data_IF_696773774160
#
_entry.id   IF_696773774160
#
_cell.length_a   1.000
_cell.length_b   1.000
_cell.length_c   1.000
_cell.angle_alpha   90.00
_cell.angle_beta   90.00
_cell.angle_gamma   90.00
#
_symmetry.space_group_name_H-M   'P 1'
#
loop_
_entity.id
_entity.type
_entity.pdbx_description
1 polymer ?
#
# COMPACT_ATOMS: atom_id res chain seq x y z
N UNK A 1 -60.98 -9.43 27.89
CA UNK A 1 -60.15 -10.36 26.75
C UNK A 1 -60.67 -9.88 25.84
N UNK A 2 -59.44 -9.75 24.96
CA UNK A 2 -59.25 -10.30 23.23
C UNK A 2 -60.07 -9.06 22.21
N UNK A 3 -59.34 -7.61 22.38
CA UNK A 3 -60.20 -7.00 20.61
C UNK A 3 -59.23 -7.52 19.52
N UNK A 4 -59.37 -8.29 18.48
CA UNK A 4 -58.50 -8.34 17.29
C UNK A 4 -59.10 -7.46 16.41
N UNK A 5 -58.06 -6.27 16.52
CA UNK A 5 -58.16 -5.40 15.37
C UNK A 5 -57.13 -5.75 14.64
N UNK A 6 -57.60 -6.10 12.93
CA UNK A 6 -57.02 -6.27 11.91
C UNK A 6 -56.06 -4.79 11.91
N UNK A 7 -54.91 -5.45 10.80
CA UNK A 7 -54.40 -4.11 10.26
C UNK A 7 -53.11 -3.60 10.37
N UNK A 8 -52.24 -4.60 10.12
CA UNK A 8 -50.60 -4.27 10.20
C UNK A 8 -50.98 -3.43 8.26
N UNK A 9 -50.05 -2.07 8.56
CA UNK A 9 -49.97 -1.53 7.57
C UNK A 9 -48.58 -2.07 6.90
N UNK A 10 -48.49 -2.75 5.38
CA UNK A 10 -47.79 -3.08 4.82
C UNK A 10 -46.71 -2.04 5.35
N UNK A 11 -45.29 -3.96 5.33
CA UNK A 11 -43.89 -3.41 4.83
C UNK A 11 -43.78 -2.88 3.45
N UNK A 12 -44.03 -1.38 3.29
CA UNK A 12 -43.62 -0.42 2.76
C UNK A 12 -42.01 -0.88 3.63
N UNK A 13 -41.04 -1.65 2.08
CA UNK A 13 -39.63 -2.30 2.13
C UNK A 13 -39.36 -0.70 1.97
N UNK A 14 -38.35 0.03 2.69
CA UNK A 14 -37.67 0.67 2.74
C UNK A 14 -36.36 -0.20 1.53
N UNK A 15 -36.52 -0.21 0.18
CA UNK A 15 -35.44 -0.65 -0.91
C UNK A 15 -34.36 -0.30 -0.30
N UNK A 16 -33.45 -1.07 0.70
CA UNK A 16 -31.98 -0.85 0.09
C UNK A 16 -31.59 0.31 -0.17
N UNK A 17 -31.62 1.37 0.06
CA UNK A 17 -30.56 2.46 -0.78
C UNK A 17 -29.67 1.62 -1.16
N UNK A 18 -28.67 1.64 -1.94
CA UNK A 18 -27.90 0.93 -2.33
C UNK A 18 -26.74 1.20 -1.28
N UNK A 19 -26.27 1.01 -0.36
CA UNK A 19 -25.47 1.36 0.76
C UNK A 19 -23.92 1.89 0.15
N UNK A 20 -23.72 3.35 -0.26
CA UNK A 20 -22.41 3.87 -0.84
C UNK A 20 -21.66 2.89 -0.21
N UNK A 21 -20.47 2.35 -1.18
CA UNK A 21 -19.94 0.84 -0.98
C UNK A 21 -18.66 2.01 0.35
N UNK A 22 -18.72 1.62 1.75
CA UNK A 22 -17.50 2.30 2.82
C UNK A 22 -16.51 2.29 2.06
N UNK A 23 -15.85 2.83 1.98
CA UNK A 23 -14.30 3.12 1.43
C UNK A 23 -13.83 2.51 1.79
N UNK A 24 -13.03 1.29 1.32
CA UNK A 24 -12.08 0.58 1.39
C UNK A 24 -10.66 0.80 2.56
N UNK A 25 -10.61 0.09 3.90
CA UNK A 25 -9.36 0.94 4.32
C UNK A 25 -8.37 0.81 3.63
N UNK A 26 -7.34 1.38 4.23
CA UNK A 26 -5.98 1.97 3.93
C UNK A 26 -5.47 0.52 2.79
N UNK A 27 -4.82 -0.49 3.79
CA UNK A 27 -4.48 -1.71 3.70
C UNK A 27 -5.35 -2.21 2.18
N UNK A 28 -6.58 -2.13 2.32
CA UNK A 28 -7.29 -2.55 1.31
C UNK A 28 -6.97 -2.02 0.16
N UNK A 29 -7.41 -0.52 -0.36
CA UNK A 29 -6.68 0.15 -0.99
C UNK A 29 -5.11 0.53 -1.31
N UNK A 30 -4.31 -0.20 -0.90
CA UNK A 30 -2.54 -0.22 -1.46
C UNK A 30 -2.67 -1.86 -1.94
N UNK A 31 -3.59 -2.65 -1.34
CA UNK A 31 -3.53 -3.78 -2.01
C UNK A 31 -4.00 -4.00 -3.45
N UNK A 32 -4.72 -3.09 -3.32
CA UNK A 32 -5.81 -2.86 -4.67
C UNK A 32 -5.04 -2.15 -6.18
N UNK A 33 -4.08 -1.08 -5.59
CA UNK A 33 -3.22 -0.21 -6.29
C UNK A 33 -1.98 -1.17 -6.42
N UNK A 34 -1.42 -1.81 -5.64
CA UNK A 34 -0.60 -2.81 -6.02
C UNK A 34 -1.04 -4.13 -7.10
N UNK A 35 -2.16 -4.59 -7.14
CA UNK A 35 -2.39 -5.71 -7.88
C UNK A 35 -2.74 -4.93 -9.30
N UNK A 36 -3.09 -3.67 -9.46
CA UNK A 36 -2.85 -2.68 -10.36
C UNK A 36 -1.89 -2.41 -11.09
N UNK A 37 -1.13 -2.23 -10.31
CA UNK A 37 0.58 -2.40 -10.96
C UNK A 37 0.91 -4.06 -11.51
N UNK A 38 0.50 -4.86 -10.79
CA UNK A 38 1.06 -6.03 -10.72
C UNK A 38 0.23 -6.21 -12.49
N UNK A 39 -1.16 -6.13 -12.63
CA UNK A 39 -1.48 -6.29 -13.78
C UNK A 39 -1.54 -5.86 -15.18
N UNK A 40 -0.97 -4.23 -14.79
CA UNK A 40 -0.67 -3.55 -15.85
C UNK A 40 0.76 -3.81 -16.22
N UNK A 41 2.10 -4.08 -15.14
CA UNK A 41 3.06 -4.98 -16.32
C UNK A 41 3.12 -6.05 -16.75
N UNK A 42 2.27 -7.12 -16.19
CA UNK A 42 2.27 -8.15 -16.95
C UNK A 42 1.11 -8.15 -18.57
N UNK A 43 0.26 -7.31 -18.35
CA UNK A 43 -0.34 -6.98 -19.39
C UNK A 43 0.52 -6.15 -20.77
N UNK A 44 1.46 -5.93 -20.29
CA UNK A 44 2.56 -5.09 -21.21
C UNK A 44 3.53 -6.26 -21.90
N UNK A 45 3.63 -7.42 -21.40
CA UNK A 45 4.14 -8.44 -22.44
C UNK A 45 5.47 -7.74 -22.89
N UNK A 46 5.92 -8.59 -24.14
CA UNK A 46 6.82 -7.97 -24.32
C UNK A 46 7.10 -6.41 -24.66
N UNK A 47 6.07 -5.75 -24.56
CA UNK A 47 7.16 -4.20 -24.61
C UNK A 47 7.73 -3.72 -23.07
N UNK A 48 7.74 -4.54 -22.00
CA UNK A 48 8.82 -4.60 -21.08
C UNK A 48 9.79 -4.88 -21.26
N UNK A 49 10.97 -4.97 -20.91
CA UNK A 49 12.52 -5.38 -20.35
C UNK A 49 12.21 -6.79 -19.68
N UNK A 50 12.82 -7.61 -20.31
CA UNK A 50 12.92 -9.03 -19.30
C UNK A 50 12.72 -8.89 -17.74
N UNK A 51 13.92 -7.57 -17.50
CA UNK A 51 14.08 -7.42 -16.31
C UNK A 51 13.14 -6.66 -14.76
N UNK A 52 12.03 -5.84 -15.99
CA UNK A 52 10.75 -5.80 -14.92
C UNK A 52 9.79 -6.42 -14.55
N UNK A 53 9.48 -7.50 -14.86
CA UNK A 53 8.68 -8.08 -14.47
C UNK A 53 9.45 -8.83 -12.87
N UNK A 54 10.62 -9.36 -13.29
CA UNK A 54 11.84 -9.35 -11.51
C UNK A 54 11.75 -8.39 -10.84
N UNK A 55 12.13 -7.42 -11.56
CA UNK A 55 12.05 -6.25 -10.31
C UNK A 55 10.46 -6.02 -9.19
N UNK A 56 9.47 -5.89 -10.43
CA UNK A 56 8.09 -5.57 -9.91
C UNK A 56 8.31 -6.74 -8.47
N UNK A 57 8.42 -8.26 -9.43
CA UNK A 57 8.45 -9.35 -7.70
C UNK A 57 8.90 -8.44 -6.58
N UNK A 58 10.53 -7.83 -6.75
CA UNK A 58 10.92 -7.34 -5.78
C UNK A 58 10.28 -6.08 -4.61
N UNK A 59 9.53 -5.74 -5.51
CA UNK A 59 8.93 -4.89 -4.36
C UNK A 59 7.88 -5.51 -3.92
N UNK A 60 7.25 -6.25 -4.88
CA UNK A 60 6.20 -6.80 -4.02
C UNK A 60 6.63 -7.69 -2.54
N UNK A 61 8.28 -8.31 -2.76
CA UNK A 61 8.34 -8.73 -1.70
C UNK A 61 8.67 -8.19 0.00
N UNK A 62 8.34 -6.91 -0.52
CA UNK A 62 8.58 -5.67 0.63
C UNK A 62 7.17 -5.08 1.07
N UNK A 63 6.74 -4.87 -0.73
CA UNK A 63 5.33 -4.10 -0.20
C UNK A 63 4.09 -5.18 0.77
N UNK A 64 4.48 -6.67 0.18
CA UNK A 64 3.25 -7.09 1.16
C UNK A 64 3.44 -7.57 2.43
N UNK A 65 4.38 -7.87 2.77
CA UNK A 65 4.80 -8.19 4.46
C UNK A 65 4.43 -6.99 5.32
N UNK A 66 4.68 -5.62 4.35
CA UNK A 66 4.63 -3.89 4.84
C UNK A 66 3.05 -3.90 5.23
N UNK A 67 2.13 -4.35 3.97
CA UNK A 67 0.97 -3.79 3.96
C UNK A 67 0.14 -5.14 4.84
N UNK A 68 0.46 -6.28 4.93
CA UNK A 68 0.06 -7.35 5.87
C UNK A 68 0.36 -6.84 7.88
N UNK A 69 1.54 -6.49 7.31
CA UNK A 69 1.88 -5.42 9.58
C UNK A 69 0.81 -4.38 9.07
N UNK A 70 0.26 -3.32 8.53
CA UNK A 70 0.11 -2.44 8.67
C UNK A 70 -1.66 -2.61 8.80
N UNK A 71 -1.76 -3.86 8.64
CA UNK A 71 -3.04 -4.29 9.06
C UNK A 71 -3.77 -4.21 10.08
N UNK A 72 -2.57 -4.77 11.27
CA UNK A 72 -2.89 -5.24 12.28
C UNK A 72 -2.22 -3.82 13.58
N UNK A 73 -0.96 -2.89 12.70
CA UNK A 73 -0.68 -1.91 13.09
C UNK A 73 -0.61 -0.97 12.07
N UNK A 74 -1.94 0.00 12.61
CA UNK A 74 -2.01 1.08 11.77
C UNK A 74 -0.83 1.94 11.61
N UNK A 75 -0.44 2.69 10.61
CA UNK A 75 0.29 3.21 10.60
C UNK A 75 0.31 4.68 10.95
N UNK A 76 1.12 5.55 11.28
CA UNK A 76 1.19 6.98 11.20
C UNK A 76 0.39 7.60 9.90
N UNK A 77 0.48 8.97 9.82
CA UNK A 77 -0.17 9.96 8.80
C UNK A 77 0.74 10.13 8.06
N UNK A 78 2.22 10.36 8.59
CA UNK A 78 3.93 10.28 7.81
C UNK A 78 3.87 8.84 6.79
N UNK A 79 4.15 8.20 7.53
CA UNK A 79 3.91 6.18 6.89
C UNK A 79 2.67 6.07 5.79
N UNK A 80 1.37 6.37 5.99
CA UNK A 80 0.50 6.39 5.37
C UNK A 80 0.74 6.76 3.97
N UNK A 81 0.92 8.25 4.01
CA UNK A 81 1.09 8.79 3.00
C UNK A 81 2.60 8.63 1.89
N UNK A 82 3.55 7.45 3.04
CA UNK A 82 4.82 7.22 2.21
C UNK A 82 4.32 6.20 1.42
N UNK A 83 3.86 5.49 2.32
CA UNK A 83 3.37 4.43 1.34
C UNK A 83 2.39 4.24 0.48
N UNK A 84 1.42 5.54 0.54
CA UNK A 84 0.16 5.80 -0.30
C UNK A 84 1.28 6.29 -1.84
N UNK A 85 2.53 7.37 -1.64
CA UNK A 85 2.65 7.96 -2.70
C UNK A 85 3.44 6.94 -3.37
N UNK A 86 4.08 6.11 -2.87
CA UNK A 86 4.53 5.01 -3.60
C UNK A 86 3.76 3.86 -4.75
N UNK A 87 2.76 3.82 -3.84
CA UNK A 87 1.69 2.67 -4.67
C UNK A 87 0.78 3.36 -5.46
N UNK A 88 0.49 4.67 -5.60
CA UNK A 88 -0.61 5.75 -6.35
C UNK A 88 0.04 6.48 -7.23
N UNK A 89 1.27 7.01 -6.97
CA UNK A 89 2.40 8.25 -7.72
C UNK A 89 3.39 7.48 -8.45
N UNK A 90 4.31 6.73 -7.86
CA UNK A 90 5.58 6.91 -7.82
C UNK A 90 5.95 5.59 -9.12
N UNK A 91 5.56 4.35 -8.79
CA UNK A 91 5.35 3.09 -9.26
C UNK A 91 4.54 3.30 -10.57
N UNK A 92 3.32 3.41 -10.57
CA UNK A 92 2.19 3.77 -11.49
C UNK A 92 2.89 4.53 -12.80
N UNK A 93 3.14 6.28 -12.48
CA UNK A 93 4.15 6.73 -12.87
C UNK A 93 5.66 6.80 -14.02
N UNK A 94 6.49 5.89 -13.26
CA UNK A 94 7.41 5.41 -13.69
C UNK A 94 6.68 4.34 -15.04
N UNK A 95 6.25 3.24 -14.61
CA UNK A 95 5.65 1.85 -15.39
C UNK A 95 4.78 2.62 -16.63
N UNK A 96 3.87 3.76 -16.58
CA UNK A 96 3.16 4.74 -17.53
C UNK A 96 4.01 5.69 -18.28
N UNK A 97 4.76 5.83 -17.86
CA UNK A 97 5.83 7.01 -18.93
C UNK A 97 6.64 6.40 -19.51
N UNK A 98 7.18 5.43 -18.81
CA UNK A 98 7.60 4.05 -20.25
C UNK A 98 6.77 3.64 -21.12
N UNK A 99 5.79 2.92 -20.67
CA UNK A 99 4.81 2.66 -21.87
C UNK A 99 3.70 3.25 -22.84
N UNK A 100 4.06 4.43 -22.41
CA UNK A 100 3.75 5.88 -23.56
C UNK A 100 4.51 6.20 -24.42
N UNK A 101 5.76 5.87 -24.08
CA UNK A 101 6.64 5.58 -25.77
C UNK A 101 6.40 5.00 -26.22
N UNK A 102 6.99 5.91 -27.62
CA UNK A 102 7.07 4.94 -28.98
C UNK A 102 7.47 3.81 -28.98
N UNK A 103 7.15 2.47 -29.42
CA UNK A 103 7.85 1.37 -29.24
C UNK A 103 9.56 1.22 -29.88
N UNK A 104 10.20 1.69 -30.78
CA UNK A 104 10.88 2.17 -31.66
C UNK A 104 11.98 3.19 -30.81
N UNK A 105 11.65 4.10 -30.11
CA UNK A 105 12.49 4.54 -29.16
C UNK A 105 12.42 4.02 -27.19
N UNK A 106 11.58 2.94 -27.26
CA UNK A 106 11.69 2.40 -26.19
C UNK A 106 13.31 1.76 -26.21
N UNK A 107 13.45 1.01 -27.43
CA UNK A 107 14.95 0.17 -27.28
C UNK A 107 15.77 0.76 -28.05
N UNK A 108 15.97 2.38 -28.36
CA UNK A 108 16.74 3.15 -29.18
C UNK A 108 17.78 3.48 -28.13
N UNK A 109 19.27 2.85 -28.25
CA UNK A 109 20.04 3.59 -27.70
C UNK A 109 20.36 4.85 -27.39
N UNK A 110 20.30 5.80 -26.60
CA UNK A 110 20.77 7.11 -26.43
C UNK A 110 22.48 7.19 -26.61
N UNK A 111 22.80 8.33 -26.33
CA UNK A 111 24.50 9.31 -26.59
C UNK A 111 25.16 8.69 -25.83
N UNK A 112 24.82 8.27 -24.34
CA UNK A 112 25.28 7.55 -23.07
C UNK A 112 25.58 5.79 -23.53
N UNK A 113 25.02 5.52 -24.03
CA UNK A 113 24.93 4.17 -24.16
C UNK A 113 23.97 3.02 -23.56
N UNK A 114 22.39 4.25 -22.72
CA UNK A 114 21.36 3.53 -21.85
C UNK A 114 20.41 3.75 -22.83
N UNK A 115 19.29 2.82 -22.71
CA UNK A 115 17.83 2.53 -23.19
C UNK A 115 16.69 3.15 -22.04
N UNK A 116 15.88 3.76 -22.57
CA UNK A 116 14.71 4.22 -21.70
C UNK A 116 14.07 2.80 -20.72
N UNK A 117 14.28 1.44 -21.13
CA UNK A 117 13.99 -0.06 -20.38
C UNK A 117 15.47 0.44 -19.15
N UNK A 118 16.74 0.75 -19.60
CA UNK A 118 17.19 0.80 -18.54
C UNK A 118 16.74 1.62 -17.61
N UNK A 119 16.65 2.87 -17.94
CA UNK A 119 16.14 3.98 -17.06
C UNK A 119 15.09 3.61 -15.99
N UNK A 120 13.65 2.77 -16.70
CA UNK A 120 13.00 2.07 -15.81
C UNK A 120 13.45 1.20 -15.26
N UNK A 121 14.26 0.24 -15.37
CA UNK A 121 14.63 -0.99 -14.47
C UNK A 121 15.48 0.14 -13.32
N UNK A 122 15.89 0.73 -13.12
CA UNK A 122 17.20 2.10 -12.47
C UNK A 122 16.05 2.56 -11.93
N UNK A 123 14.85 2.89 -12.25
CA UNK A 123 14.30 3.55 -11.19
C UNK A 123 13.07 3.04 -10.21
N UNK A 124 13.27 1.39 -11.61
CA UNK A 124 12.23 0.48 -10.08
C UNK A 124 13.23 0.26 -9.11
N UNK A 125 14.23 0.06 -9.49
CA UNK A 125 15.83 -0.19 -8.34
C UNK A 125 15.34 0.77 -6.89
N UNK A 126 15.71 2.05 -7.71
CA UNK A 126 15.61 3.25 -6.54
C UNK A 126 13.87 2.86 -5.75
N UNK A 127 13.18 2.61 -6.35
CA UNK A 127 11.80 2.20 -5.67
C UNK A 127 11.94 1.09 -4.97
N UNK A 128 12.56 0.39 -4.71
CA UNK A 128 12.71 -1.00 -4.24
C UNK A 128 13.61 -0.29 -2.62
N UNK A 129 14.29 0.19 -3.03
CA UNK A 129 15.21 0.60 -1.90
C UNK A 129 14.68 1.05 -1.29
N UNK A 130 13.85 2.43 -1.53
CA UNK A 130 12.50 3.00 -1.15
C UNK A 130 11.95 2.68 -0.27
N UNK A 131 11.17 1.48 -0.64
CA UNK A 131 10.22 0.45 0.07
C UNK A 131 10.83 -0.24 0.98
N UNK A 132 12.11 -0.47 1.07
CA UNK A 132 12.49 -1.27 1.80
C UNK A 132 13.17 -0.62 2.76
N UNK A 133 13.45 0.88 3.20
CA UNK A 133 14.18 2.00 4.07
C UNK A 133 12.56 2.58 4.27
N UNK A 134 11.52 2.60 4.14
CA UNK A 134 10.41 2.96 4.74
C UNK A 134 9.85 1.78 5.66
N UNK A 135 9.91 0.54 5.04
CA UNK A 135 9.06 -0.84 5.68
C UNK A 135 10.48 -0.38 7.14
N UNK A 136 11.88 -0.74 6.81
CA UNK A 136 12.49 -0.77 8.31
C UNK A 136 12.48 0.48 9.07
N UNK A 137 12.07 1.78 8.36
CA UNK A 137 11.82 2.55 9.53
C UNK A 137 10.40 2.58 10.31
N UNK A 138 9.31 2.04 9.54
CA UNK A 138 8.26 1.58 10.03
C UNK A 138 8.42 0.47 11.58
N UNK A 139 8.62 -0.56 11.19
CA UNK A 139 9.08 -1.57 11.83
C UNK A 139 10.04 -0.76 13.31
N UNK A 140 10.86 0.08 13.00
CA UNK A 140 11.95 0.85 13.75
C UNK A 140 11.04 1.15 14.79
N UNK A 141 10.23 2.24 14.14
CA UNK A 141 9.00 3.16 15.11
C UNK A 141 8.11 2.37 15.95
N UNK A 142 7.78 1.23 15.39
CA UNK A 142 6.92 0.04 16.33
C UNK A 142 7.95 -0.49 17.50
N UNK A 143 9.39 -0.54 17.43
CA UNK A 143 9.93 -0.96 18.63
C UNK A 143 10.45 0.11 19.64
N UNK A 144 10.43 1.37 19.16
CA UNK A 144 10.35 2.57 19.42
C UNK A 144 9.69 2.77 20.62
N UNK A 145 8.37 2.90 20.29
CA UNK A 145 7.18 2.72 20.87
C UNK A 145 7.05 2.23 21.62
N UNK A 146 7.45 0.69 21.70
CA UNK A 146 7.25 -0.44 22.81
C UNK A 146 8.17 -0.51 24.07
N UNK A 147 9.67 0.77 23.24
CA UNK A 147 10.37 0.86 24.77
C UNK A 147 10.10 2.03 25.06
N UNK A 148 9.53 3.07 24.34
CA UNK A 148 8.76 4.24 25.47
C UNK A 148 7.66 3.60 26.25
N UNK A 149 7.03 2.95 26.11
CA UNK A 149 5.95 2.41 26.70
C UNK A 149 6.42 1.68 27.79
N UNK A 150 7.61 0.30 28.05
CA UNK A 150 8.08 0.08 29.28
C UNK A 150 8.79 0.98 30.01
N UNK A 151 9.51 1.97 29.18
CA UNK A 151 9.70 3.34 30.43
C UNK A 151 8.69 3.72 31.01
N UNK A 152 7.53 3.95 30.62
CA UNK A 152 6.54 4.36 31.14
C UNK A 152 5.52 4.09 32.33
N UNK A 153 5.78 2.43 31.90
CA UNK A 153 5.27 1.53 33.18
C UNK A 153 6.38 1.43 33.85
N UNK A 154 7.36 1.76 34.44
CA UNK A 154 8.25 1.52 34.72
C UNK A 154 8.12 2.55 36.08
N UNK A 155 8.28 3.60 35.04
CA UNK A 155 8.16 4.72 36.07
C UNK A 155 6.86 5.21 36.87
N UNK A 156 5.51 4.84 36.41
CA UNK A 156 4.59 4.57 36.79
C UNK A 156 4.14 3.46 38.10
N UNK A 157 4.69 2.35 38.01
CA UNK A 157 4.63 1.67 39.14
C UNK A 157 5.61 1.24 39.89
N UNK A 158 7.03 1.90 39.91
CA UNK A 158 8.12 1.70 40.89
C UNK A 158 8.33 2.54 41.56
N UNK A 159 7.06 4.48 41.26
CA UNK A 159 6.79 4.83 42.22
C UNK A 159 5.79 4.57 42.97
N UNK A 160 4.62 3.85 42.40
CA UNK A 160 3.28 3.22 43.11
C UNK A 160 4.09 2.37 44.30
N UNK A 161 4.77 1.09 44.13
CA UNK A 161 5.25 -0.24 44.82
C UNK A 161 6.24 0.68 46.58
N UNK A 162 6.35 2.05 46.50
CA UNK A 162 7.44 2.24 47.13
C UNK A 162 6.84 2.76 48.83
N UNK A 163 5.46 2.81 48.68
CA UNK A 163 4.38 3.23 49.76
C UNK A 163 3.53 2.12 50.37
N UNK A 164 3.84 1.08 50.73
CA UNK A 164 2.98 0.00 51.83
C UNK A 164 4.54 -0.33 52.89
#
# INVERSE_FOLDING_TARGET
>A
MFKSLFGRPDEAGHAAEPAEPVPAGFVERMSQQLDRLRWQARSAGARLPIEILPQVGRIEDVIVPLLHHLDANPPSIEEEIAVESLLTDYLPTSLTTYLNLNPQFASEARADGGTPGDDLVQQLRTLQTAATELSHAIYAHDAQDLQAQGRFLRTKFDRSDLAL
#
